data_IF_689165858336
#
_entry.id   IF_689165858336
#
_cell.length_a   1.000
_cell.length_b   1.000
_cell.length_c   1.000
_cell.angle_alpha   90.00
_cell.angle_beta   90.00
_cell.angle_gamma   90.00
#
_symmetry.space_group_name_H-M   'P 1'
#
loop_
_entity.id
_entity.type
_entity.pdbx_description
1 polymer ?
#
# COMPACT_ATOMS: atom_id res chain seq x y z
N UNK A 1 24.43 16.16 14.45
CA UNK A 1 23.19 15.78 13.91
C UNK A 1 21.98 16.06 14.08
N UNK A 2 21.35 16.85 12.92
CA UNK A 2 20.07 17.06 12.91
C UNK A 2 18.73 16.77 13.54
N UNK A 3 17.93 16.86 14.47
CA UNK A 3 17.01 16.20 15.16
C UNK A 3 16.49 15.64 14.02
N UNK A 4 16.14 16.29 12.67
CA UNK A 4 15.36 14.83 11.75
C UNK A 4 16.13 14.37 11.60
N UNK A 5 17.65 14.05 11.26
CA UNK A 5 18.32 12.80 11.14
C UNK A 5 18.20 11.93 12.56
N UNK A 6 17.60 12.11 13.44
CA UNK A 6 17.48 11.04 14.21
C UNK A 6 16.29 10.47 14.47
N UNK A 7 15.06 11.20 13.97
CA UNK A 7 13.80 10.76 13.87
C UNK A 7 13.55 9.94 12.32
N UNK A 8 14.53 10.27 11.42
CA UNK A 8 14.61 9.40 10.56
C UNK A 8 15.31 7.83 10.53
N UNK A 9 16.07 7.86 11.32
CA UNK A 9 16.71 6.65 11.90
C UNK A 9 15.95 6.00 12.49
N UNK A 10 15.24 6.41 13.45
CA UNK A 10 14.29 5.68 14.34
C UNK A 10 12.49 5.49 13.81
N UNK A 11 12.20 6.27 12.93
CA UNK A 11 11.28 5.95 11.74
C UNK A 11 11.76 4.41 10.82
N UNK A 12 13.08 3.99 10.60
CA UNK A 12 13.00 3.15 9.83
C UNK A 12 13.58 1.66 10.58
N UNK A 13 13.86 1.89 11.75
CA UNK A 13 13.90 0.84 13.13
C UNK A 13 13.02 -0.41 12.95
N UNK A 14 13.29 -1.42 12.72
CA UNK A 14 12.44 -2.45 12.65
C UNK A 14 11.89 -3.10 13.96
N UNK A 15 11.96 -2.35 15.04
CA UNK A 15 11.08 -2.79 16.06
C UNK A 15 10.12 -1.67 16.85
N UNK A 16 9.64 -0.38 16.14
CA UNK A 16 8.94 0.75 16.83
C UNK A 16 7.25 0.14 16.39
N UNK A 17 7.08 0.03 17.64
CA UNK A 17 5.35 -0.62 17.19
C UNK A 17 4.25 0.75 16.92
N UNK A 18 3.08 0.59 17.28
CA UNK A 18 1.89 1.47 15.99
C UNK A 18 1.54 2.48 17.50
N UNK A 19 1.62 1.80 19.16
CA UNK A 19 1.55 2.55 19.85
C UNK A 19 2.92 3.80 20.19
N UNK A 20 4.22 3.79 20.02
CA UNK A 20 5.44 4.67 19.46
C UNK A 20 5.07 5.49 18.57
N UNK A 21 3.93 5.16 17.31
CA UNK A 21 3.95 6.19 16.61
C UNK A 21 2.96 7.28 17.13
N UNK A 22 1.92 6.76 17.39
CA UNK A 22 1.17 7.62 17.86
C UNK A 22 1.47 8.55 18.62
N UNK A 23 2.43 7.90 19.61
CA UNK A 23 3.47 8.88 20.85
C UNK A 23 4.10 10.02 20.33
N UNK A 24 4.45 9.34 19.14
CA UNK A 24 5.54 10.23 18.77
C UNK A 24 4.96 11.03 17.03
N UNK A 25 3.98 11.13 16.95
CA UNK A 25 3.08 11.01 15.72
C UNK A 25 3.59 12.26 14.80
N UNK A 26 3.85 13.60 15.60
CA UNK A 26 4.76 14.79 15.18
C UNK A 26 6.49 14.67 14.67
N UNK A 27 7.18 13.90 15.23
CA UNK A 27 8.25 13.95 15.11
C UNK A 27 8.78 12.55 14.01
N UNK A 28 8.00 11.78 13.69
CA UNK A 28 8.12 10.17 13.41
C UNK A 28 7.90 11.20 11.61
N UNK A 29 8.79 10.25 10.48
CA UNK A 29 8.96 10.28 9.28
C UNK A 29 7.98 9.56 8.89
N UNK A 30 6.88 10.01 8.59
CA UNK A 30 5.48 8.95 8.17
C UNK A 30 5.78 8.40 7.17
N UNK A 31 6.58 9.00 5.92
CA UNK A 31 7.02 7.49 4.88
C UNK A 31 7.42 6.56 5.25
N UNK A 32 8.94 6.80 5.76
CA UNK A 32 9.71 5.97 6.13
C UNK A 32 9.14 4.83 7.01
N UNK A 33 8.18 5.42 8.17
CA UNK A 33 6.93 4.19 8.75
C UNK A 33 6.18 3.38 8.08
N UNK A 34 5.57 4.33 6.83
CA UNK A 34 5.06 3.74 6.12
C UNK A 34 6.06 2.56 5.22
N UNK A 35 7.15 2.57 4.74
CA UNK A 35 7.67 1.73 4.07
C UNK A 35 8.11 0.64 4.65
N UNK A 36 8.72 0.85 5.90
CA UNK A 36 9.43 -0.27 6.87
C UNK A 36 8.76 -0.78 7.77
N UNK A 37 7.79 -0.59 7.98
CA UNK A 37 7.25 -0.63 9.50
C UNK A 37 5.71 -1.97 8.77
N UNK A 38 5.64 -2.95 9.59
CA UNK A 38 4.26 -3.46 9.12
C UNK A 38 3.51 -2.82 10.11
N UNK A 39 2.47 -2.38 9.40
CA UNK A 39 1.00 -1.45 9.76
C UNK A 39 -0.41 -1.88 9.74
N UNK A 40 -0.93 -1.87 10.68
CA UNK A 40 -2.26 -2.76 10.68
C UNK A 40 -3.17 -1.67 10.00
N UNK A 41 -4.16 -2.64 8.98
CA UNK A 41 -5.38 -1.72 8.42
C UNK A 41 -6.29 -0.96 9.60
N UNK A 42 -6.34 -1.00 10.83
CA UNK A 42 -6.83 0.05 11.73
C UNK A 42 -5.82 1.10 12.11
N UNK A 43 -4.54 0.77 12.01
CA UNK A 43 -3.78 1.78 12.13
C UNK A 43 -4.23 2.90 10.70
N UNK A 44 -3.79 2.48 9.46
CA UNK A 44 -3.76 3.08 7.83
C UNK A 44 -5.52 3.40 8.49
N UNK A 45 -6.53 3.28 8.74
CA UNK A 45 -7.80 3.98 8.59
C UNK A 45 -7.52 5.58 9.37
N UNK A 46 -7.42 5.34 10.87
CA UNK A 46 -6.66 6.16 11.95
C UNK A 46 -6.26 7.15 11.36
N UNK A 47 -5.21 7.28 10.27
CA UNK A 47 -4.14 7.99 10.06
C UNK A 47 -4.21 8.59 8.31
N UNK A 48 -4.86 8.19 7.43
CA UNK A 48 -5.37 8.70 5.92
C UNK A 48 -4.82 9.85 5.77
N UNK A 49 -4.71 11.10 6.15
CA UNK A 49 -4.43 12.02 6.06
C UNK A 49 -2.61 12.43 6.41
N UNK A 50 -1.97 11.25 6.77
CA UNK A 50 -0.69 11.10 7.40
C UNK A 50 0.49 10.48 6.15
N UNK A 51 -0.36 9.15 6.23
CA UNK A 51 0.45 7.80 5.34
C UNK A 51 0.13 8.65 3.79
N UNK A 52 0.96 8.46 3.09
CA UNK A 52 1.47 8.24 2.00
C UNK A 52 1.21 7.15 0.95
N UNK A 53 0.08 7.10 0.00
CA UNK A 53 -1.02 5.94 -0.35
C UNK A 53 0.04 5.50 -1.27
N UNK A 54 1.29 5.86 -2.17
CA UNK A 54 1.82 5.15 -2.99
C UNK A 54 2.59 4.18 -1.97
N UNK A 55 3.41 4.56 -0.82
CA UNK A 55 3.78 3.74 -0.14
C UNK A 55 2.86 2.58 0.42
N UNK A 56 2.24 3.15 0.98
CA UNK A 56 1.11 2.00 1.08
C UNK A 56 0.30 0.87 0.12
N UNK A 57 0.31 1.63 -1.01
CA UNK A 57 0.07 0.70 -2.26
C UNK A 57 1.34 -0.35 -2.23
N UNK A 58 2.32 -0.13 -2.13
CA UNK A 58 3.70 -0.74 -2.64
C UNK A 58 4.53 -1.57 -1.76
N UNK A 59 4.13 -1.64 -0.32
CA UNK A 59 5.08 -1.93 0.98
C UNK A 59 4.07 -2.09 2.17
N UNK A 60 2.82 -1.98 1.82
CA UNK A 60 1.84 -2.72 3.21
C UNK A 60 1.46 -3.87 2.28
N UNK A 61 1.02 -5.13 3.45
CA UNK A 61 -0.13 -6.19 2.88
C UNK A 61 -1.42 -6.02 2.80
N UNK A 62 -1.99 -5.53 1.92
CA UNK A 62 -3.26 -5.33 1.91
C UNK A 62 -4.13 -5.78 1.70
N UNK A 63 -5.27 -6.17 2.37
CA UNK A 63 -6.76 -7.13 2.18
C UNK A 63 -7.48 -6.76 0.57
N UNK A 64 -8.11 -7.67 -0.12
CA UNK A 64 -9.20 -7.11 -1.03
C UNK A 64 -10.05 -6.29 -0.79
N UNK A 65 -10.73 -6.19 0.64
CA UNK A 65 -11.23 -5.13 1.82
C UNK A 65 -11.42 -3.81 1.90
N UNK A 66 -9.61 -4.05 2.15
CA UNK A 66 -9.22 -2.47 2.02
C UNK A 66 -8.99 -1.96 1.12
N UNK A 67 -8.52 -3.08 -0.09
CA UNK A 67 -8.43 -2.41 -1.08
C UNK A 67 -9.77 -1.62 -1.92
N UNK A 68 -10.77 -2.22 -1.97
CA UNK A 68 -12.21 -1.59 -2.87
C UNK A 68 -12.70 -0.80 -1.82
N UNK A 69 -12.57 -0.54 -0.27
CA UNK A 69 -12.73 1.01 0.25
C UNK A 69 -12.08 1.46 -0.06
N UNK A 70 -10.99 1.89 -0.05
CA UNK A 70 -9.38 3.18 -0.59
C UNK A 70 -9.29 3.05 -2.26
N UNK A 71 -10.42 2.32 -2.81
CA UNK A 71 -9.54 2.25 -4.43
C UNK A 71 -9.65 3.54 -4.78
N UNK A 72 -9.92 4.85 -4.64
CA UNK A 72 -9.51 6.19 -5.24
C UNK A 72 -8.36 6.46 -5.27
N UNK A 73 -7.72 6.35 -3.72
CA UNK A 73 -6.67 7.06 -3.09
C UNK A 73 -5.48 5.50 -3.09
N UNK A 74 -5.31 4.59 -3.80
CA UNK A 74 -4.24 3.36 -3.69
C UNK A 74 -4.04 4.03 -5.03
N UNK A 75 -2.85 3.71 -5.26
CA UNK A 75 -1.59 3.60 -6.73
C UNK A 75 -1.91 1.85 -6.97
N UNK A 76 -2.78 2.61 -8.51
CA UNK A 76 -3.26 0.90 -9.29
C UNK A 76 -1.87 -0.06 -9.55
N UNK A 77 -0.87 0.69 -10.20
CA UNK A 77 0.76 0.15 -10.59
C UNK A 77 0.64 -0.90 -9.29
N UNK A 78 0.91 -0.25 -8.34
CA UNK A 78 1.80 -0.68 -7.12
C UNK A 78 0.65 -1.83 -6.90
N UNK A 79 -0.36 -1.78 -6.15
CA UNK A 79 -1.48 -2.91 -6.10
C UNK A 79 -1.53 -4.05 -6.64
N UNK A 80 -1.21 -3.71 -8.60
CA UNK A 80 -0.67 -4.41 -9.23
C UNK A 80 0.00 -5.49 -9.44
N UNK A 81 1.61 -4.63 -8.95
CA UNK A 81 2.31 -5.18 -8.92
C UNK A 81 3.32 -5.89 -7.66
N UNK A 82 2.39 -5.60 -6.53
CA UNK A 82 2.80 -6.27 -5.32
C UNK A 82 1.79 -6.94 -3.98
N UNK A 83 0.80 -6.57 -4.71
CA UNK A 83 -0.33 -7.18 -3.64
C UNK A 83 -0.85 -8.77 -4.37
N UNK A 84 -1.26 -9.64 -3.57
CA UNK A 84 -2.04 -10.86 -4.28
C UNK A 84 -3.56 -10.48 -4.53
N UNK A 85 -3.65 -10.47 -6.07
CA UNK A 85 -5.23 -10.24 -6.20
C UNK A 85 -5.84 -11.58 -6.81
N UNK A 86 -7.30 -11.74 -6.24
CA UNK A 86 -7.96 -12.51 -6.73
C UNK A 86 -8.84 -12.63 -8.34
N UNK A 87 -8.92 -13.63 -9.04
CA UNK A 87 -9.71 -13.56 -10.16
C UNK A 87 -10.75 -12.37 -10.32
N UNK A 88 -11.54 -13.11 -9.30
CA UNK A 88 -13.09 -12.29 -8.69
C UNK A 88 -12.54 -10.98 -8.27
N UNK A 89 -12.10 -10.63 -7.56
CA UNK A 89 -11.93 -9.23 -7.36
C UNK A 89 -10.74 -8.08 -8.53
N UNK A 90 -10.18 -8.66 -9.37
CA UNK A 90 -9.76 -8.06 -10.79
C UNK A 90 -10.98 -8.40 -11.17
N UNK A 91 -11.64 -8.96 -11.81
CA UNK A 91 -12.50 -8.93 -12.75
C UNK A 91 -13.72 -7.60 -12.04
N UNK A 92 -13.47 -6.96 -11.07
CA UNK A 92 -14.94 -6.14 -10.34
C UNK A 92 -14.09 -5.06 -10.38
N UNK A 93 -12.92 -5.15 -10.28
CA UNK A 93 -12.04 -3.72 -10.61
C UNK A 93 -11.19 -3.58 -11.93
N UNK A 94 -11.24 -4.03 -13.31
CA UNK A 94 -11.05 -4.17 -14.02
C UNK A 94 -10.84 -2.69 -14.57
N UNK A 95 -11.35 -1.65 -14.48
CA UNK A 95 -11.19 -0.53 -14.93
C UNK A 95 -9.93 0.31 -14.45
N UNK A 96 -9.51 -0.37 -13.15
CA UNK A 96 -8.08 0.35 -12.56
C UNK A 96 -6.91 -0.63 -12.92
N UNK A 97 -6.55 -2.00 -13.80
CA UNK A 97 -6.04 -2.63 -13.77
C UNK A 97 -5.32 -2.18 -15.29
N UNK A 98 -4.49 -1.93 -15.55
CA UNK A 98 -3.64 -1.87 -16.66
C UNK A 98 -2.84 -3.15 -17.15
N UNK A 99 -3.06 -3.76 -18.43
CA UNK A 99 -3.44 -4.57 -18.76
C UNK A 99 -1.86 -5.45 -18.94
N UNK A 100 -0.92 -4.22 -19.31
CA UNK A 100 0.59 -5.02 -19.03
C UNK A 100 1.26 -5.37 -18.08
N UNK A 101 0.62 -4.10 -16.78
CA UNK A 101 0.95 -4.85 -15.51
C UNK A 101 0.10 -5.97 -15.10
N UNK A 102 -1.32 -6.36 -15.66
CA UNK A 102 -1.67 -7.68 -15.03
C UNK A 102 -0.86 -9.06 -15.62
N UNK A 103 -0.12 -8.68 -17.00
CA UNK A 103 0.07 -9.25 -17.78
C UNK A 103 1.52 -10.16 -16.62
N UNK A 104 2.60 -8.99 -16.23
CA UNK A 104 3.35 -9.06 -15.65
C UNK A 104 3.40 -9.19 -14.28
N UNK A 105 2.70 -9.06 -13.60
CA UNK A 105 2.67 -9.17 -11.97
C UNK A 105 1.52 -10.35 -11.45
N UNK A 106 1.05 -10.44 -12.25
CA UNK A 106 -0.65 -11.30 -11.71
C UNK A 106 -0.56 -12.63 -12.42
N UNK A 107 -1.29 -13.71 -11.86
CA UNK A 107 -1.05 -15.23 -11.97
C UNK A 107 -2.81 -15.23 -12.83
N UNK A 108 -2.92 -14.92 -14.08
CA UNK A 108 -4.54 -14.47 -15.08
C UNK A 108 -4.70 -15.32 -15.94
N UNK A 109 -5.03 -16.16 -16.65
CA UNK A 109 -5.44 -16.81 -18.30
C UNK A 109 -5.78 -15.78 -19.21
N UNK A 110 -5.44 -16.33 -20.65
CA UNK A 110 -5.51 -15.46 -21.76
C UNK A 110 -6.73 -14.86 -21.75
N UNK A 111 -8.06 -15.86 -21.63
CA UNK A 111 -9.21 -15.18 -21.59
C UNK A 111 -9.51 -13.86 -20.71
N UNK A 112 -9.11 -13.66 -19.54
CA UNK A 112 -9.12 -12.32 -19.02
C UNK A 112 -8.58 -11.12 -19.52
N UNK A 113 -6.87 -11.87 -20.02
CA UNK A 113 -6.12 -10.73 -20.70
C UNK A 113 -6.98 -9.86 -21.92
N UNK A 114 -7.28 -10.44 -22.52
CA UNK A 114 -7.99 -10.18 -23.66
C UNK A 114 -9.54 -9.34 -23.28
N UNK A 115 -9.93 -9.07 -22.08
CA UNK A 115 -11.20 -8.85 -21.90
C UNK A 115 -11.02 -7.77 -21.24
N UNK A 116 -9.56 -7.28 -20.39
CA UNK A 116 -8.60 -5.99 -20.43
C UNK A 116 -8.59 -5.06 -21.74
N UNK A 117 -9.40 -4.60 -21.83
CA UNK A 117 -9.20 -3.44 -22.71
C UNK A 117 -8.31 -2.28 -22.43
N UNK A 118 -7.29 -2.06 -23.52
CA UNK A 118 -6.28 -0.84 -23.69
C UNK A 118 -6.75 0.13 -23.69
#
# INVERSE_FOLDING_TARGET
MSCQKVWDEISKSPVITEEFIIFFQQEVNWNLICRHQKLSEDFIRTYLNRVNWSVISKYQVLSEKFIDEFKENLDWEYICKYQNLSLEFMKTHKHYLDKDNVELYQYVNDDFLADLKN
#
